data_IF_222291627051
#
_entry.id   IF_222291627051
#
_cell.length_a   1.000
_cell.length_b   1.000
_cell.length_c   1.000
_cell.angle_alpha   90.00
_cell.angle_beta   90.00
_cell.angle_gamma   90.00
#
_symmetry.space_group_name_H-M   'P 1'
#
loop_
_entity.id
_entity.type
_entity.pdbx_description
1 polymer ?
#
# COMPACT_ATOMS: atom_id res chain seq x y z
N UNK A 1 -10.09 -2.41 1.91
CA UNK A 1 -9.73 -2.94 0.37
C UNK A 1 -9.15 -4.59 0.50
N UNK A 2 -8.26 -5.01 1.58
CA UNK A 2 -7.76 -6.30 1.62
C UNK A 2 -8.70 -7.36 1.86
N UNK A 3 -9.76 -7.02 2.58
CA UNK A 3 -10.72 -7.68 3.14
C UNK A 3 -11.93 -8.03 2.56
N UNK A 4 -12.17 -7.23 1.92
CA UNK A 4 -13.53 -6.80 0.48
C UNK A 4 -13.25 -7.80 -0.55
N UNK A 5 -11.90 -8.19 -0.61
CA UNK A 5 -11.25 -9.20 -1.57
C UNK A 5 -11.64 -10.27 -1.35
N UNK A 6 -12.09 -10.69 -0.15
CA UNK A 6 -12.13 -12.17 0.33
C UNK A 6 -13.75 -12.60 0.08
N UNK A 7 -15.20 -11.72 -0.28
CA UNK A 7 -15.82 -11.52 -0.86
C UNK A 7 -16.91 -11.55 -2.15
N UNK A 8 -17.83 -11.25 -2.14
CA UNK A 8 -18.44 -10.95 -3.38
C UNK A 8 -19.73 -10.20 -3.22
N UNK A 9 -20.03 -8.76 -4.09
CA UNK A 9 -20.06 -7.85 -4.33
C UNK A 9 -21.81 -8.72 -4.22
N UNK A 10 -23.26 -7.85 -3.67
CA UNK A 10 -24.32 -8.21 -3.51
C UNK A 10 -25.11 -7.32 -3.88
N UNK A 11 -25.55 -7.46 -5.03
CA UNK A 11 -26.54 -6.05 -5.59
C UNK A 11 -27.17 -5.45 -4.46
N UNK A 12 -27.94 -6.76 -3.53
CA UNK A 12 -29.28 -6.56 -2.66
C UNK A 12 -28.62 -5.33 -1.69
N UNK A 13 -27.48 -6.40 -0.89
CA UNK A 13 -26.90 -5.43 -0.22
C UNK A 13 -26.45 -3.43 -0.93
N UNK A 14 -26.11 -3.36 -1.84
CA UNK A 14 -25.95 -2.41 -3.00
C UNK A 14 -27.15 -1.51 -2.81
N UNK A 15 -28.29 -2.37 -3.17
CA UNK A 15 -29.85 -1.42 -2.93
C UNK A 15 -30.29 -0.80 -1.93
N UNK A 16 -30.13 -1.67 -0.50
CA UNK A 16 -30.14 -1.67 0.95
C UNK A 16 -28.90 -0.60 0.93
N UNK A 17 -28.19 -0.47 0.72
CA UNK A 17 -27.57 1.37 0.92
C UNK A 17 -28.04 2.06 0.02
N UNK A 18 -28.12 2.05 -0.74
CA UNK A 18 -29.05 3.18 -2.08
C UNK A 18 -30.33 3.90 -1.12
N UNK A 19 -31.22 3.10 -0.97
CA UNK A 19 -32.27 3.18 -0.31
C UNK A 19 -31.84 4.01 0.98
N UNK A 20 -31.42 3.43 1.96
CA UNK A 20 -30.70 4.27 3.32
C UNK A 20 -30.50 5.61 3.04
N UNK A 21 -29.72 5.56 1.92
CA UNK A 21 -28.74 7.03 1.55
C UNK A 21 -30.13 8.00 1.12
N UNK A 22 -30.94 7.40 0.16
CA UNK A 22 -32.23 8.42 -0.35
C UNK A 22 -33.22 9.21 1.39
N UNK A 23 -33.29 7.86 1.68
CA UNK A 23 -33.68 8.50 3.30
C UNK A 23 -33.18 9.10 4.50
N UNK A 24 -32.03 9.07 4.39
CA UNK A 24 -31.31 9.55 5.71
C UNK A 24 -29.88 11.11 4.51
N UNK A 25 -30.28 11.11 3.19
CA UNK A 25 -29.20 12.45 2.83
C UNK A 25 -29.56 12.83 1.65
N UNK A 26 -30.15 12.22 1.00
CA UNK A 26 -30.34 12.58 -0.72
C UNK A 26 -31.75 13.09 -1.19
N UNK A 27 -33.00 12.10 -0.88
CA UNK A 27 -34.14 11.81 -1.05
C UNK A 27 -34.71 13.55 -0.45
N UNK A 28 -36.29 13.31 -0.45
CA UNK A 28 -37.35 14.33 0.04
C UNK A 28 -37.95 13.98 1.05
N UNK A 29 -37.44 12.87 1.93
CA UNK A 29 -38.09 12.28 3.21
C UNK A 29 -37.31 13.81 4.48
N UNK A 30 -38.07 14.06 5.19
CA UNK A 30 -38.00 15.27 6.41
C UNK A 30 -36.81 15.32 6.99
N UNK A 31 -36.52 13.66 7.00
CA UNK A 31 -35.01 13.19 7.30
C UNK A 31 -33.85 13.59 6.74
N UNK A 32 -33.77 13.36 5.55
CA UNK A 32 -32.73 13.63 4.36
C UNK A 32 -33.08 15.47 4.22
N UNK A 33 -33.62 15.98 3.86
CA UNK A 33 -34.28 17.65 4.16
C UNK A 33 -33.17 18.17 5.23
N UNK A 34 -33.45 17.75 6.77
CA UNK A 34 -32.67 18.45 7.89
C UNK A 34 -31.67 18.29 7.69
N UNK A 35 -30.66 16.73 7.32
CA UNK A 35 -29.27 16.62 7.16
C UNK A 35 -28.92 17.31 6.25
N UNK A 36 -29.20 17.71 4.97
CA UNK A 36 -28.92 18.91 3.97
C UNK A 36 -28.69 20.02 3.94
N UNK A 37 -29.90 20.79 5.37
CA UNK A 37 -30.02 21.75 5.53
C UNK A 37 -28.81 22.71 7.15
N UNK A 38 -28.61 21.32 7.46
CA UNK A 38 -27.88 21.30 8.53
C UNK A 38 -26.33 20.57 8.40
N UNK A 39 -25.88 20.64 7.38
CA UNK A 39 -24.75 19.28 6.73
C UNK A 39 -23.09 20.67 7.18
N UNK A 40 -22.90 21.76 7.79
CA UNK A 40 -22.09 22.37 7.87
C UNK A 40 -22.20 22.47 9.52
N UNK A 41 -23.02 21.50 10.47
CA UNK A 41 -23.35 21.51 11.60
C UNK A 41 -22.72 19.86 12.02
N UNK A 42 -21.57 19.66 12.45
CA UNK A 42 -20.87 18.49 12.65
C UNK A 42 -21.50 17.75 13.59
N UNK A 43 -21.92 17.96 14.76
CA UNK A 43 -22.97 17.34 15.55
C UNK A 43 -24.14 16.94 14.98
N UNK A 44 -25.20 17.36 13.88
CA UNK A 44 -25.95 16.63 13.22
C UNK A 44 -25.60 15.92 12.47
N UNK A 45 -24.47 16.21 11.61
CA UNK A 45 -24.02 15.43 10.75
C UNK A 45 -23.68 14.41 10.90
N UNK A 46 -22.88 14.33 12.02
CA UNK A 46 -22.48 13.19 12.76
C UNK A 46 -23.71 12.01 13.38
N UNK A 47 -24.48 12.48 13.96
CA UNK A 47 -26.11 12.45 13.91
C UNK A 47 -27.08 10.93 13.15
N UNK A 48 -26.91 11.95 12.43
CA UNK A 48 -27.58 11.33 10.67
C UNK A 48 -26.37 10.59 10.14
N UNK A 49 -25.25 10.02 10.38
CA UNK A 49 -24.61 9.27 9.89
C UNK A 49 -24.62 7.97 10.88
N UNK A 50 -24.59 8.18 12.00
CA UNK A 50 -24.82 7.24 13.14
C UNK A 50 -26.21 6.86 12.93
N UNK A 51 -27.44 7.34 12.49
CA UNK A 51 -28.62 6.69 12.47
C UNK A 51 -28.72 5.93 10.93
N UNK A 52 -27.81 6.16 10.32
CA UNK A 52 -27.28 5.73 8.48
C UNK A 52 -26.86 4.31 8.89
N UNK A 53 -25.98 3.93 9.80
CA UNK A 53 -25.39 2.58 10.18
C UNK A 53 -26.18 1.76 10.64
N UNK A 54 -26.85 2.69 11.82
CA UNK A 54 -27.77 1.57 13.08
C UNK A 54 -29.05 1.44 11.75
N UNK A 55 -29.71 1.76 11.27
CA UNK A 55 -30.72 1.31 10.21
C UNK A 55 -30.05 0.76 9.22
N UNK A 56 -29.20 0.26 8.57
CA UNK A 56 -27.72 -0.45 8.35
C UNK A 56 -27.86 -2.29 8.84
N UNK A 57 -27.65 -2.00 9.88
CA UNK A 57 -27.07 -3.13 10.62
C UNK A 57 -28.81 -3.95 11.13
N UNK A 58 -29.77 -3.45 11.43
CA UNK A 58 -31.37 -3.98 11.08
C UNK A 58 -31.50 -4.87 9.84
N UNK A 59 -31.18 -3.79 9.11
CA UNK A 59 -31.58 -4.14 7.00
C UNK A 59 -30.32 -5.60 6.67
N UNK A 60 -29.63 -5.11 7.34
CA UNK A 60 -28.53 -6.50 7.00
C UNK A 60 -28.09 -7.39 8.08
N UNK A 61 -28.83 -7.34 9.00
CA UNK A 61 -27.95 -8.57 10.35
C UNK A 61 -28.31 -10.16 9.30
N UNK A 62 -28.85 -10.51 8.42
CA UNK A 62 -28.49 -11.82 8.25
C UNK A 62 -27.64 -11.88 7.03
N UNK A 63 -26.57 -11.08 6.84
CA UNK A 63 -25.70 -11.07 5.70
C UNK A 63 -24.73 -10.82 6.52
N UNK A 64 -23.56 -11.18 5.16
CA UNK A 64 -22.00 -12.31 6.02
C UNK A 64 -21.04 -10.80 5.77
N UNK A 65 -20.78 -10.44 6.97
CA UNK A 65 -20.08 -9.14 7.30
C UNK A 65 -18.75 -8.66 5.83
N UNK A 66 -18.09 -9.71 5.45
CA UNK A 66 -17.37 -9.52 4.27
C UNK A 66 -18.09 -8.83 3.11
N UNK A 67 -19.02 -9.49 2.91
CA UNK A 67 -20.56 -9.16 1.66
C UNK A 67 -20.49 -7.85 1.84
N UNK A 68 -21.10 -7.15 3.32
CA UNK A 68 -21.92 -6.03 3.34
C UNK A 68 -20.47 -5.06 3.36
N UNK A 69 -19.07 -5.39 3.80
CA UNK A 69 -18.19 -4.71 3.50
C UNK A 69 -17.94 -4.16 2.22
N UNK A 70 -17.75 -5.28 1.32
CA UNK A 70 -17.54 -5.12 0.02
C UNK A 70 -18.66 -4.24 -0.55
N UNK A 71 -20.04 -4.60 -0.47
CA UNK A 71 -20.92 -4.26 -0.80
C UNK A 71 -21.14 -2.75 -1.10
N UNK A 72 -21.18 -2.38 0.72
CA UNK A 72 -21.06 -1.15 0.93
C UNK A 72 -19.66 0.02 0.20
N UNK A 73 -18.04 -0.79 -0.13
CA UNK A 73 -17.67 -0.02 -0.49
C UNK A 73 -17.64 0.17 -2.22
N UNK A 74 -18.34 -0.61 -2.54
CA UNK A 74 -19.09 -0.56 -4.34
C UNK A 74 -20.23 0.49 -4.07
N UNK A 75 -20.78 0.56 -2.74
CA UNK A 75 -21.68 1.64 -3.38
C UNK A 75 -21.47 3.17 -2.95
N UNK A 76 -20.51 3.21 -2.21
CA UNK A 76 -19.91 4.32 -1.92
C UNK A 76 -19.37 4.96 -3.06
N UNK A 77 -18.36 3.91 -3.84
CA UNK A 77 -17.83 3.87 -5.22
C UNK A 77 -18.56 4.37 -6.46
N UNK A 78 -20.08 3.98 -6.71
CA UNK A 78 -20.68 4.09 -7.98
C UNK A 78 -21.44 5.29 -7.23
N UNK A 79 -21.70 5.85 -6.01
CA UNK A 79 -22.50 6.72 -5.23
C UNK A 79 -20.96 8.36 -5.71
N UNK A 80 -20.28 8.00 -5.66
CA UNK A 80 -18.76 9.24 -6.15
C UNK A 80 -18.73 9.65 -7.57
N UNK A 81 -18.62 8.10 -8.21
CA UNK A 81 -18.54 8.07 -9.54
C UNK A 81 -20.46 9.14 -10.19
N UNK A 82 -21.38 8.88 -9.99
CA UNK A 82 -22.75 9.63 -9.77
C UNK A 82 -22.39 10.97 -9.71
N UNK A 83 -21.94 11.22 -8.76
CA UNK A 83 -22.44 12.49 -7.78
C UNK A 83 -21.16 13.44 -8.70
N UNK A 84 -20.17 13.23 -8.59
CA UNK A 84 -19.01 13.51 -9.58
C UNK A 84 -19.43 13.67 -11.28
N UNK A 85 -19.92 13.18 -11.76
CA UNK A 85 -20.42 13.66 -13.23
C UNK A 85 -21.55 14.41 -12.80
N UNK A 86 -22.53 14.16 -12.67
CA UNK A 86 -23.15 15.24 -12.23
C UNK A 86 -23.24 16.64 -11.98
N UNK A 87 -22.40 16.94 -11.09
CA UNK A 87 -21.22 18.09 -10.71
C UNK A 87 -20.52 18.03 -11.90
N UNK A 88 -20.07 17.59 -12.67
CA UNK A 88 -19.53 18.15 -14.31
C UNK A 88 -20.54 18.30 -15.18
N UNK A 89 -21.92 17.91 -15.21
CA UNK A 89 -23.12 18.37 -15.80
C UNK A 89 -23.30 19.98 -15.16
N UNK A 90 -23.48 20.07 -14.05
CA UNK A 90 -24.45 21.11 -13.76
C UNK A 90 -23.06 22.07 -13.74
N UNK A 91 -21.62 21.94 -14.05
CA UNK A 91 -20.40 23.25 -13.72
C UNK A 91 -19.91 22.74 -15.54
N UNK A 92 -20.85 23.94 -16.33
CA UNK A 92 -19.65 23.98 -17.54
C UNK A 92 -18.22 24.88 -17.53
N UNK A 93 -17.21 23.49 -17.29
CA UNK A 93 -15.74 23.87 -17.16
C UNK A 93 -15.14 24.69 -18.29
N UNK A 94 -15.10 25.64 -18.93
CA UNK A 94 -13.94 25.30 -20.24
C UNK A 94 -12.70 25.11 -19.91
N UNK A 95 -12.12 24.56 -20.88
CA UNK A 95 -11.14 24.09 -20.68
C UNK A 95 -11.03 22.72 -20.43
N UNK A 96 -9.02 22.24 -19.91
CA UNK A 96 -8.82 20.84 -19.61
C UNK A 96 -9.70 20.73 -18.30
N UNK A 97 -10.01 19.37 -18.00
CA UNK A 97 -10.40 19.12 -17.24
C UNK A 97 -10.14 18.13 -16.46
N UNK A 98 -9.09 18.69 -15.35
CA UNK A 98 -8.19 17.73 -14.40
C UNK A 98 -9.06 17.77 -12.91
N UNK A 99 -9.03 16.89 -12.43
CA UNK A 99 -9.07 16.48 -11.15
C UNK A 99 -7.82 15.91 -9.91
N UNK A 100 -7.45 16.75 -9.03
CA UNK A 100 -7.29 16.21 -8.14
C UNK A 100 -7.59 16.25 -6.94
N UNK A 101 -7.66 14.95 -6.35
CA UNK A 101 -8.24 14.17 -5.27
C UNK A 101 -7.07 14.37 -3.70
N UNK A 102 -7.74 15.13 -2.68
CA UNK A 102 -6.91 14.96 -1.32
C UNK A 102 -8.11 14.75 -0.63
N UNK A 103 -7.76 14.59 0.90
CA UNK A 103 -8.39 14.27 2.14
C UNK A 103 -7.91 12.73 2.44
N UNK A 104 -8.38 11.75 3.20
CA UNK A 104 -8.37 10.56 3.75
C UNK A 104 -8.61 9.49 2.83
N UNK A 105 -9.72 9.92 2.22
CA UNK A 105 -10.39 9.12 0.97
C UNK A 105 -9.43 9.05 -0.14
N UNK A 106 -8.70 9.55 -0.43
CA UNK A 106 -7.93 9.74 -1.54
C UNK A 106 -6.87 8.30 -1.55
N UNK A 107 -6.12 7.96 -0.24
CA UNK A 107 -5.81 6.56 -0.31
C UNK A 107 -6.85 5.51 -0.98
N UNK A 108 -7.68 5.79 -1.18
CA UNK A 108 -8.70 4.61 -1.53
C UNK A 108 -8.35 4.41 -3.21
N UNK A 109 -7.19 3.10 -3.48
CA UNK A 109 -7.06 3.10 -5.20
C UNK A 109 -8.33 3.09 -5.91
N UNK A 110 -9.17 1.74 -5.49
CA UNK A 110 -10.14 1.54 -6.29
C UNK A 110 -11.26 2.76 -6.75
N UNK A 111 -11.57 3.47 -5.59
CA UNK A 111 -12.49 4.72 -5.99
C UNK A 111 -11.59 6.00 -6.98
N UNK A 112 -10.06 6.02 -6.76
CA UNK A 112 -9.73 6.58 -7.29
C UNK A 112 -9.47 6.31 -9.18
N UNK A 113 -9.02 5.07 -9.40
CA UNK A 113 -8.88 4.51 -10.53
C UNK A 113 -10.68 4.43 -11.11
N UNK A 114 -11.74 4.32 -10.86
CA UNK A 114 -13.22 4.33 -11.17
C UNK A 114 -13.14 6.10 -11.61
N UNK A 115 -12.98 6.79 -10.94
CA UNK A 115 -12.91 7.82 -11.70
C UNK A 115 -12.55 8.51 -12.48
N UNK A 116 -11.25 7.92 -12.54
CA UNK A 116 -9.78 7.85 -13.84
C UNK A 116 -10.39 6.81 -15.16
N UNK A 117 -11.39 6.04 -14.84
CA UNK A 117 -12.00 5.87 -15.95
C UNK A 117 -13.25 5.88 -16.61
N UNK A 118 -13.62 6.84 -15.62
CA UNK A 118 -14.85 7.53 -16.39
C UNK A 118 -14.68 8.60 -17.46
N UNK A 119 -13.29 8.50 -17.28
CA UNK A 119 -13.28 9.79 -18.77
C UNK A 119 -14.05 10.91 -18.92
N UNK A 120 -14.56 11.41 -17.71
CA UNK A 120 -14.62 12.69 -17.12
C UNK A 120 -13.68 13.66 -17.09
N UNK A 121 -12.67 13.10 -16.92
CA UNK A 121 -11.33 13.95 -16.47
C UNK A 121 -10.36 13.75 -17.56
N UNK A 122 -9.20 14.97 -17.86
CA UNK A 122 -8.18 15.00 -19.16
C UNK A 122 -7.24 13.90 -18.47
N UNK A 123 -7.10 14.31 -16.97
CA UNK A 123 -6.27 13.82 -15.95
C UNK A 123 -6.37 13.75 -14.19
N UNK A 124 -6.23 12.23 -13.84
CA UNK A 124 -6.45 12.33 -12.34
C UNK A 124 -5.27 12.74 -11.28
N UNK A 125 -5.12 13.47 -10.43
CA UNK A 125 -3.97 13.51 -9.45
C UNK A 125 -3.99 13.38 -8.43
N UNK A 126 -4.16 12.10 -7.78
CA UNK A 126 -3.65 12.00 -6.35
C UNK A 126 -2.44 12.25 -5.53
N UNK A 127 -1.72 13.38 -4.78
CA UNK A 127 -0.69 13.36 -3.93
C UNK A 127 -0.06 11.85 -3.06
N UNK A 128 1.25 11.63 -3.05
CA UNK A 128 1.54 11.00 -1.92
C UNK A 128 0.98 10.68 -0.40
N UNK A 129 0.50 11.97 -0.02
CA UNK A 129 0.17 12.11 0.92
C UNK A 129 -1.48 12.93 1.04
N UNK A 130 -2.60 12.30 0.44
CA UNK A 130 -4.00 13.01 0.52
C UNK A 130 -4.20 12.99 1.39
N UNK A 131 -4.25 12.52 2.68
CA UNK A 131 -4.97 12.21 4.33
C UNK A 131 -4.20 13.77 4.47
N UNK A 132 -4.14 13.75 6.05
CA UNK A 132 -3.88 14.91 7.02
C UNK A 132 -2.15 15.18 6.79
N UNK A 133 -1.44 14.24 6.94
CA UNK A 133 -0.23 14.54 6.51
C UNK A 133 0.10 15.23 5.70
N UNK A 134 -0.71 15.88 4.59
CA UNK A 134 -0.19 16.41 3.09
C UNK A 134 -1.19 17.97 3.81
N UNK A 135 -1.39 18.27 4.84
CA UNK A 135 -2.26 19.63 5.82
C UNK A 135 -0.86 20.35 5.51
N UNK A 136 0.42 20.33 6.70
CA UNK A 136 1.97 21.41 5.95
C UNK A 136 1.76 21.88 5.05
N UNK A 137 2.23 20.97 3.97
CA UNK A 137 2.70 20.99 2.54
C UNK A 137 1.76 22.24 2.01
N UNK A 138 0.40 21.56 2.68
CA UNK A 138 -1.10 22.29 1.49
C UNK A 138 -0.67 24.01 2.09
N UNK A 139 -0.36 24.38 3.41
CA UNK A 139 -0.55 25.49 4.26
C UNK A 139 0.32 26.55 3.63
N UNK A 140 1.54 25.26 3.55
CA UNK A 140 2.90 26.55 2.88
C UNK A 140 2.23 26.62 1.52
N UNK A 141 1.58 25.36 0.31
CA UNK A 141 1.42 26.40 -0.92
C UNK A 141 0.33 27.44 -0.66
N UNK A 142 -0.67 27.08 0.00
CA UNK A 142 -1.84 28.19 0.49
C UNK A 142 -1.19 29.47 0.72
N UNK A 143 0.04 29.47 0.99
CA UNK A 143 0.02 30.87 1.96
C UNK A 143 1.42 31.87 0.70
N UNK A 144 1.99 30.47 -0.25
CA UNK A 144 2.92 30.77 -1.23
C UNK A 144 1.71 31.43 -2.37
N UNK A 145 0.94 30.85 -2.88
CA UNK A 145 -0.07 31.26 -3.56
C UNK A 145 -0.87 32.22 -3.65
N UNK A 146 -0.87 32.96 -2.09
CA UNK A 146 -1.32 34.19 -1.26
C UNK A 146 -0.36 35.25 -2.04
N UNK A 147 1.09 34.91 -2.11
CA UNK A 147 1.96 36.04 -2.53
C UNK A 147 2.35 35.61 -3.69
N UNK A 148 2.48 34.66 -4.49
CA UNK A 148 2.79 34.34 -5.71
C UNK A 148 1.81 34.00 -6.89
N UNK A 149 0.65 33.32 -6.81
CA UNK A 149 -0.20 33.02 -7.23
C UNK A 149 -0.01 31.47 -7.43
N UNK A 150 -0.61 30.78 -8.04
CA UNK A 150 0.03 29.16 -8.58
C UNK A 150 1.14 29.50 -9.14
N UNK A 151 1.90 29.34 -8.74
CA UNK A 151 3.32 28.91 -9.26
C UNK A 151 3.50 27.28 -9.35
N UNK A 152 4.18 26.26 -10.00
CA UNK A 152 4.39 25.04 -9.80
C UNK A 152 5.52 24.62 -8.56
N UNK A 153 5.37 23.85 -7.72
CA UNK A 153 6.06 23.23 -6.21
C UNK A 153 7.12 22.34 -6.99
N UNK A 154 8.62 23.05 -7.00
CA UNK A 154 9.60 22.03 -7.32
C UNK A 154 9.96 20.94 -5.56
N UNK A 155 9.74 19.56 -5.87
CA UNK A 155 9.65 19.12 -4.85
C UNK A 155 9.78 17.53 -4.91
N UNK A 156 10.45 17.05 -4.48
CA UNK A 156 10.46 15.26 -4.36
C UNK A 156 9.60 14.05 -3.41
N UNK A 157 9.62 13.27 -3.82
CA UNK A 157 8.71 12.21 -2.68
C UNK A 157 10.12 12.40 -1.73
N UNK A 158 11.33 12.23 -1.96
CA UNK A 158 12.18 11.88 -0.97
C UNK A 158 12.64 13.09 0.06
N UNK A 159 11.46 14.09 0.41
CA UNK A 159 12.05 14.88 1.18
C UNK A 159 11.83 14.92 2.21
N UNK A 160 11.84 13.11 3.22
CA UNK A 160 11.69 13.18 4.74
C UNK A 160 12.91 12.86 4.98
N UNK A 161 13.20 12.64 6.35
CA UNK A 161 14.46 12.22 6.89
C UNK A 161 15.90 11.51 6.35
N UNK A 162 16.41 12.26 6.29
CA UNK A 162 18.16 11.32 5.62
C UNK A 162 18.29 9.93 6.74
N UNK A 163 18.88 9.16 6.21
CA UNK A 163 19.63 7.81 6.92
C UNK A 163 19.95 8.53 8.08
N UNK A 164 20.20 7.81 9.21
CA UNK A 164 21.02 7.70 10.24
C UNK A 164 22.32 6.95 10.20
N UNK A 165 23.50 7.58 10.42
CA UNK A 165 24.40 6.31 10.50
C UNK A 165 24.95 5.57 11.66
N UNK A 166 24.46 4.53 11.59
CA UNK A 166 24.77 3.53 13.31
C UNK A 166 25.99 2.48 12.62
N UNK A 167 26.04 1.91 13.63
CA UNK A 167 27.36 0.71 13.76
C UNK A 167 26.46 -0.75 13.44
N UNK A 168 26.91 -1.49 13.08
CA UNK A 168 26.42 -3.06 13.39
C UNK A 168 26.24 -3.40 14.52
N UNK A 169 24.57 -3.79 14.80
CA UNK A 169 24.78 -4.61 16.01
C UNK A 169 24.61 -5.71 16.15
N UNK A 170 25.36 -6.24 17.44
CA UNK A 170 26.15 -7.42 17.69
C UNK A 170 24.86 -8.98 16.91
N UNK A 171 25.62 -9.65 16.60
CA UNK A 171 25.06 -10.73 15.58
C UNK A 171 24.65 -10.87 14.34
N UNK A 172 25.26 -9.32 13.83
CA UNK A 172 25.23 -8.84 12.45
C UNK A 172 26.68 -8.43 11.73
N UNK A 173 26.79 -9.32 10.78
CA UNK A 173 28.43 -8.78 10.11
C UNK A 173 27.67 -7.79 8.89
N UNK A 174 28.46 -6.78 8.43
CA UNK A 174 28.42 -5.81 7.68
C UNK A 174 29.65 -5.99 6.56
N UNK A 175 29.03 -5.86 5.44
CA UNK A 175 30.45 -5.94 4.12
C UNK A 175 30.01 -4.96 3.25
N UNK A 176 30.49 -4.16 2.34
CA UNK A 176 30.38 -3.76 1.23
C UNK A 176 29.52 -4.60 -0.33
N UNK A 177 28.32 -4.21 -0.60
CA UNK A 177 27.18 -4.66 -1.34
C UNK A 177 26.88 -3.95 -2.89
N UNK A 178 27.40 -4.17 -3.77
CA UNK A 178 27.17 -3.58 -4.98
C UNK A 178 25.24 -4.28 -5.13
N UNK A 179 25.28 -3.38 -5.95
CA UNK A 179 23.22 -3.68 -6.80
C UNK A 179 23.49 -4.89 -7.41
N UNK A 180 24.41 -5.04 -7.82
CA UNK A 180 24.19 -6.68 -8.48
C UNK A 180 24.59 -7.70 -7.87
N UNK A 181 24.88 -7.79 -6.85
CA UNK A 181 24.91 -8.53 -5.51
C UNK A 181 23.38 -8.65 -4.85
N UNK A 182 23.41 -7.85 -4.52
CA UNK A 182 21.81 -7.61 -3.86
C UNK A 182 20.56 -7.80 -4.73
N UNK A 183 20.98 -8.05 -6.66
CA UNK A 183 19.91 -8.69 -7.09
C UNK A 183 20.27 -9.77 -6.80
N UNK A 184 21.54 -10.31 -6.85
CA UNK A 184 21.58 -12.24 -6.98
C UNK A 184 20.83 -12.15 -5.39
N UNK A 185 20.61 -11.32 -4.48
CA UNK A 185 20.44 -12.26 -2.68
C UNK A 185 18.73 -11.91 -3.15
N UNK A 186 17.94 -11.38 -4.14
CA UNK A 186 16.77 -11.57 -3.79
C UNK A 186 15.91 -12.24 -5.03
N UNK A 187 16.89 -12.41 -6.35
CA UNK A 187 17.01 -13.47 -7.08
C UNK A 187 17.08 -14.83 -6.29
N UNK A 188 17.46 -15.35 -5.29
CA UNK A 188 17.25 -16.43 -4.57
C UNK A 188 16.40 -16.24 -3.05
N UNK A 189 15.62 -15.62 -4.16
CA UNK A 189 14.41 -15.67 -2.44
C UNK A 189 14.55 -14.74 -1.89
N UNK A 190 15.80 -14.19 -1.53
CA UNK A 190 15.63 -13.75 -0.42
C UNK A 190 15.38 -11.98 -0.25
N UNK A 191 14.69 -12.27 0.90
CA UNK A 191 13.92 -10.80 0.98
C UNK A 191 14.82 -9.71 1.89
N UNK A 192 15.01 -8.83 1.77
CA UNK A 192 16.03 -7.46 2.04
C UNK A 192 15.15 -6.31 2.21
N UNK A 193 15.49 -5.55 3.92
CA UNK A 193 15.30 -4.13 4.19
C UNK A 193 16.10 -3.47 3.76
N UNK A 194 15.25 -2.85 2.27
CA UNK A 194 16.15 -1.48 1.84
C UNK A 194 15.81 -0.27 1.96
N UNK A 195 16.99 0.10 2.37
CA UNK A 195 16.99 1.58 2.50
C UNK A 195 18.12 2.16 2.18
N UNK A 196 17.74 3.06 1.45
CA UNK A 196 18.40 4.41 0.07
C UNK A 196 17.92 5.63 0.86
N UNK A 197 18.80 6.96 0.86
CA UNK A 197 19.10 7.81 0.72
C UNK A 197 17.68 8.59 1.77
N UNK A 198 16.91 9.55 1.20
CA UNK A 198 15.82 10.38 2.19
C UNK A 198 14.62 9.64 2.37
N UNK A 199 14.45 9.52 3.42
CA UNK A 199 12.74 8.82 3.51
C UNK A 199 11.80 9.14 2.61
N UNK A 200 11.00 8.31 1.74
CA UNK A 200 9.96 8.99 1.01
C UNK A 200 8.62 9.66 1.89
N UNK A 201 7.79 10.60 1.77
CA UNK A 201 6.80 10.82 2.09
C UNK A 201 5.51 10.60 1.50
N UNK A 202 4.46 10.30 2.70
CA UNK A 202 3.64 9.41 3.26
C UNK A 202 3.09 8.50 3.87
N UNK A 203 1.93 7.52 3.81
CA UNK A 203 1.77 6.37 4.07
C UNK A 203 2.58 5.00 3.43
N UNK A 204 3.37 5.62 2.44
CA UNK A 204 3.49 4.00 1.69
C UNK A 204 5.14 4.60 1.57
N UNK A 205 5.47 3.15 1.58
CA UNK A 205 7.15 2.71 0.95
C UNK A 205 7.18 2.85 -0.44
N UNK A 206 8.11 3.90 -0.91
CA UNK A 206 8.52 3.79 -2.78
C UNK A 206 9.54 3.68 -2.97
N UNK A 207 10.30 2.42 -2.26
CA UNK A 207 11.73 1.97 -2.55
C UNK A 207 12.41 2.70 -1.88
N UNK A 208 12.35 3.85 -0.67
CA UNK A 208 13.45 4.34 0.00
C UNK A 208 13.47 3.82 1.64
N UNK A 209 12.63 3.39 1.80
CA UNK A 209 12.30 2.82 2.87
C UNK A 209 11.89 1.30 2.77
N UNK A 210 12.17 0.21 2.07
CA UNK A 210 10.82 -0.77 2.08
C UNK A 210 11.75 -2.29 2.18
N UNK A 211 10.90 -3.03 1.99
CA UNK A 211 11.55 -4.61 2.33
C UNK A 211 11.16 -4.95 1.01
N UNK A 212 11.80 -5.12 0.07
CA UNK A 212 11.94 -5.73 -1.39
C UNK A 212 12.15 -7.27 -1.04
N UNK A 213 11.60 -7.91 -2.22
CA UNK A 213 11.70 -9.52 -2.37
C UNK A 213 11.38 -9.90 -3.45
N UNK A 214 11.35 -11.14 -4.01
CA UNK A 214 10.85 -11.88 -5.57
C UNK A 214 10.00 -11.73 -5.32
N UNK A 215 9.04 -11.80 -6.18
CA UNK A 215 7.39 -11.82 -6.79
C UNK A 215 6.94 -13.21 -7.16
N UNK A 216 7.79 -14.34 -7.71
CA UNK A 216 8.19 -15.44 -8.38
C UNK A 216 7.16 -15.98 -7.06
N UNK A 217 7.28 -16.15 -5.82
CA UNK A 217 6.56 -17.20 -5.36
C UNK A 217 5.48 -17.44 -4.68
N UNK A 218 4.06 -17.43 -3.78
CA UNK A 218 2.70 -17.37 -3.88
C UNK A 218 3.22 -17.25 -2.25
N UNK A 219 4.44 -18.10 -1.97
CA UNK A 219 4.58 -18.43 -0.15
C UNK A 219 5.50 -17.07 0.24
N UNK A 220 5.94 -15.64 -0.84
CA UNK A 220 6.65 -14.51 -0.43
C UNK A 220 6.26 -13.78 0.19
N UNK A 221 4.08 -14.30 -0.28
CA UNK A 221 3.39 -12.62 0.13
C UNK A 221 3.24 -13.29 2.16
N UNK A 222 3.26 -14.77 2.00
CA UNK A 222 2.49 -15.34 3.77
C UNK A 222 3.90 -15.11 4.22
N UNK A 223 4.86 -15.21 4.39
CA UNK A 223 6.10 -15.05 4.45
C UNK A 223 6.36 -13.59 5.04
N UNK A 224 6.27 -12.57 4.08
CA UNK A 224 6.35 -10.94 4.25
C UNK A 224 4.89 -10.58 5.03
N UNK A 225 3.84 -11.09 4.89
CA UNK A 225 2.40 -10.94 6.14
C UNK A 225 3.28 -11.44 7.46
N UNK A 226 3.33 -12.73 7.47
CA UNK A 226 3.98 -12.82 9.03
C UNK A 226 4.84 -12.36 9.50
N UNK A 227 6.11 -11.82 9.29
CA UNK A 227 6.99 -11.41 9.29
C UNK A 227 6.45 -9.87 9.83
N UNK A 228 5.42 -9.15 9.48
CA UNK A 228 5.17 -7.71 9.77
C UNK A 228 3.81 -7.94 10.62
N UNK A 229 3.58 -8.95 10.76
CA UNK A 229 2.50 -9.49 12.20
C UNK A 229 0.99 -8.89 11.41
N UNK A 230 0.55 -8.81 10.16
CA UNK A 230 -0.24 -8.41 9.06
C UNK A 230 -1.25 -9.77 9.07
N UNK A 231 -2.36 -9.53 8.70
CA UNK A 231 -3.19 -10.68 8.27
C UNK A 231 -3.36 -11.15 7.16
N UNK A 232 -2.96 -12.19 6.51
CA UNK A 232 -2.54 -13.41 5.73
C UNK A 232 -3.18 -12.74 4.12
N UNK A 233 -4.07 -12.67 3.95
CA UNK A 233 -5.48 -11.80 3.13
C UNK A 233 -4.66 -10.38 2.83
N UNK A 234 -3.80 -9.63 3.17
CA UNK A 234 -3.10 -8.48 3.04
C UNK A 234 -2.39 -8.69 1.76
N UNK A 235 -2.29 -7.56 0.73
CA UNK A 235 -1.37 -7.30 -0.06
C UNK A 235 -0.52 -7.04 -0.21
N UNK A 236 0.44 -7.60 -1.51
CA UNK A 236 1.87 -6.77 -0.96
C UNK A 236 1.64 -6.34 -2.39
N UNK A 237 2.39 -5.44 -2.71
CA UNK A 237 2.39 -4.18 -3.30
C UNK A 237 3.72 -4.35 -5.11
N UNK A 238 3.44 -4.35 -6.01
CA UNK A 238 5.05 -4.50 -6.83
C UNK A 238 5.44 -2.88 -6.68
N UNK A 239 6.81 -3.11 -6.94
CA UNK A 239 7.54 -1.73 -7.65
C UNK A 239 7.98 -2.13 -8.56
N UNK A 240 7.54 -1.67 -10.33
CA UNK A 240 7.93 -2.14 -11.20
C UNK A 240 8.68 -0.99 -12.48
N UNK A 241 9.54 -1.55 -13.27
CA UNK A 241 9.99 -0.41 -14.39
C UNK A 241 8.76 0.20 -15.18
N UNK A 242 8.56 1.32 -14.86
CA UNK A 242 7.61 2.15 -15.52
C UNK A 242 7.47 1.70 -16.93
N UNK A 243 7.87 1.69 -17.98
CA UNK A 243 8.61 1.61 -19.27
C UNK A 243 7.27 -0.01 -19.76
N UNK A 244 7.50 -1.45 -18.45
CA UNK A 244 7.12 -2.13 -18.81
C UNK A 244 6.30 -2.83 -18.05
N UNK A 245 5.52 -1.81 -17.35
CA UNK A 245 4.25 -1.85 -16.46
C UNK A 245 3.13 -2.16 -17.52
N UNK A 246 2.83 -1.48 -18.41
CA UNK A 246 2.03 -2.05 -19.28
C UNK A 246 1.83 -2.90 -20.18
N UNK A 247 3.45 -3.99 -20.00
CA UNK A 247 3.03 -5.31 -20.45
C UNK A 247 2.65 -6.30 -18.97
N UNK A 248 2.31 -5.63 -17.94
CA UNK A 248 2.13 -6.69 -17.03
C UNK A 248 1.09 -6.30 -16.47
N UNK A 249 0.57 -5.30 -16.34
CA UNK A 249 -1.01 -4.35 -16.00
C UNK A 249 -1.81 -3.91 -16.43
N UNK A 250 -2.82 -3.51 -16.70
CA UNK A 250 -3.76 -2.90 -17.01
C UNK A 250 -4.16 -1.84 -15.96
N UNK A 251 -4.34 -0.51 -16.47
CA UNK A 251 -4.15 0.22 -17.62
C UNK A 251 -2.38 0.16 -17.25
N UNK A 252 -1.95 -0.31 -16.33
CA UNK A 252 -0.22 -0.44 -16.23
C UNK A 252 0.72 0.80 -16.79
N UNK A 253 -0.24 2.37 -16.66
CA UNK A 253 0.05 3.40 -16.82
C UNK A 253 0.79 4.26 -15.25
N UNK A 254 1.62 5.07 -15.66
CA UNK A 254 2.20 5.75 -13.86
C UNK A 254 1.60 5.78 -13.01
N UNK A 255 1.99 5.01 -12.00
CA UNK A 255 1.78 5.05 -10.50
C UNK A 255 2.94 5.24 -9.61
N UNK A 256 3.30 6.36 -9.84
CA UNK A 256 4.65 6.11 -8.94
C UNK A 256 4.46 6.22 -7.43
N UNK A 257 3.19 6.53 -6.55
CA UNK A 257 3.12 6.45 -5.70
C UNK A 257 1.85 5.54 -4.67
N UNK A 258 1.54 4.54 -5.41
CA UNK A 258 0.24 3.37 -5.60
C UNK A 258 -0.73 4.05 -5.05
N UNK A 259 -1.37 4.45 -5.64
CA UNK A 259 -2.85 5.80 -5.89
C UNK A 259 -3.55 5.34 -6.56
N UNK A 260 -3.50 4.42 -7.71
CA UNK A 260 -4.70 3.62 -8.49
C UNK A 260 -4.26 1.82 -8.49
N UNK A 261 -5.31 1.50 -9.02
CA UNK A 261 -5.72 0.19 -8.94
C UNK A 261 -5.22 -0.56 -10.55
N UNK A 262 -5.23 -1.55 -10.76
CA UNK A 262 -4.52 -2.26 -11.81
C UNK A 262 -4.47 -3.36 -11.82
N UNK A 263 -4.75 -4.11 -12.98
CA UNK A 263 -5.37 -5.29 -13.17
C UNK A 263 -4.08 -6.11 -13.72
N UNK A 264 -3.97 -7.03 -13.05
CA UNK A 264 -2.65 -7.96 -13.43
C UNK A 264 -2.75 -8.84 -14.55
N UNK A 265 -2.25 -8.59 -15.89
CA UNK A 265 -2.61 -9.40 -16.72
C UNK A 265 -2.57 -10.89 -16.79
N UNK A 266 -3.31 -11.88 -17.65
CA UNK A 266 -3.86 -12.96 -17.27
C UNK A 266 -1.90 -13.97 -17.27
N UNK A 267 -1.02 -13.41 -18.70
CA UNK A 267 0.23 -14.28 -18.38
C UNK A 267 0.88 -13.79 -17.16
N UNK A 268 0.59 -12.69 -16.36
CA UNK A 268 1.86 -12.45 -15.31
C UNK A 268 1.19 -13.11 -14.54
N UNK A 269 0.02 -13.46 -13.88
CA UNK A 269 -0.75 -13.92 -12.36
C UNK A 269 0.25 -14.98 -12.23
N UNK A 270 1.09 -16.12 -12.80
CA UNK A 270 1.38 -17.31 -12.19
C UNK A 270 3.20 -16.96 -12.16
N UNK A 271 3.51 -15.61 -13.14
CA UNK A 271 5.32 -15.20 -13.14
C UNK A 271 5.13 -14.20 -11.82
N UNK A 272 4.23 -13.74 -11.29
CA UNK A 272 4.28 -12.98 -10.40
C UNK A 272 3.18 -13.26 -8.84
N UNK A 273 2.69 -14.10 -8.03
CA UNK A 273 1.86 -14.56 -7.82
C UNK A 273 2.28 -13.56 -6.49
N UNK A 274 3.15 -13.25 -5.90
CA UNK A 274 3.01 -12.73 -5.11
C UNK A 274 2.61 -11.38 -4.05
N UNK A 275 2.63 -10.68 -5.58
CA UNK A 275 1.81 -9.03 -5.98
C UNK A 275 0.43 -9.39 -6.39
N UNK A 276 -0.24 -9.98 -6.67
CA UNK A 276 -1.53 -10.07 -6.90
C UNK A 276 -2.43 -10.46 -6.36
N UNK A 277 -3.38 -9.84 -5.91
CA UNK A 277 -4.68 -9.63 -4.92
C UNK A 277 -5.45 -10.39 -5.83
N UNK A 278 -6.08 -11.16 -4.36
CA UNK A 278 -6.86 -12.25 -4.91
C UNK A 278 -8.21 -11.81 -6.11
N UNK A 279 -8.50 -10.59 -5.81
CA UNK A 279 -9.37 -9.98 -7.48
C UNK A 279 -8.42 -9.72 -8.61
N UNK A 280 -7.54 -10.71 -8.46
CA UNK A 280 -6.71 -9.91 -9.58
C UNK A 280 -5.58 -8.79 -9.86
N UNK A 281 -6.02 -8.05 -9.26
CA UNK A 281 -5.79 -6.35 -8.86
C UNK A 281 -4.13 -6.58 -8.69
N UNK A 282 -3.40 -5.23 -8.12
CA UNK A 282 -2.48 -4.89 -7.96
C UNK A 282 -2.44 -3.65 -7.17
N UNK A 283 -1.65 -3.04 -6.22
CA UNK A 283 -1.78 -2.04 -5.99
C UNK A 283 0.34 -1.09 -6.95
N UNK A 284 -0.05 -1.04 -7.65
CA UNK A 284 1.34 -0.74 -8.72
C UNK A 284 2.10 0.06 -8.11
N UNK A 285 3.44 0.45 -8.01
CA UNK A 285 4.36 1.93 -8.24
C UNK A 285 5.19 1.38 -9.10
N UNK A 286 4.91 2.33 -9.92
CA UNK A 286 6.08 2.45 -11.58
C UNK A 286 7.21 3.11 -11.00
N UNK A 287 8.12 2.91 -11.39
CA UNK A 287 9.62 3.95 -11.70
C UNK A 287 10.14 3.83 -12.40
N UNK A 288 10.42 5.08 -13.20
CA UNK A 288 11.06 5.49 -14.16
C UNK A 288 12.92 4.52 -14.39
N UNK A 289 13.32 4.70 -15.54
CA UNK A 289 14.46 3.77 -15.80
C UNK A 289 15.40 5.17 -15.28
N UNK A 290 15.20 6.02 -16.09
CA UNK A 290 15.97 7.30 -15.67
C UNK A 290 15.73 8.12 -13.86
N UNK A 291 14.99 7.48 -12.96
CA UNK A 291 14.98 7.99 -11.38
C UNK A 291 16.19 7.96 -11.41
N UNK A 292 16.92 8.67 -10.63
CA UNK A 292 18.51 8.91 -9.61
C UNK A 292 18.07 7.73 -8.53
N UNK A 293 16.99 7.64 -7.98
CA UNK A 293 16.67 6.71 -6.72
C UNK A 293 17.79 5.36 -7.04
N UNK A 294 18.14 4.74 -5.97
CA UNK A 294 18.95 3.57 -6.16
C UNK A 294 18.25 2.22 -6.31
N UNK A 295 16.82 2.38 -5.98
CA UNK A 295 15.84 1.08 -6.01
C UNK A 295 15.66 0.53 -7.64
N UNK A 296 16.02 2.10 -8.60
CA UNK A 296 16.09 2.17 -9.56
C UNK A 296 16.78 0.97 -10.52
N UNK A 297 18.47 1.50 -10.36
CA UNK A 297 19.49 0.63 -10.53
C UNK A 297 19.59 -1.00 -10.23
N UNK A 298 18.51 -1.14 -8.74
CA UNK A 298 18.61 -2.45 -8.58
C UNK A 298 17.09 -3.10 -8.86
N UNK A 299 16.15 -2.75 -9.77
CA UNK A 299 15.10 -2.94 -10.58
C UNK A 299 15.58 -3.72 -11.87
N UNK A 300 16.59 -2.61 -12.58
CA UNK A 300 17.44 -2.72 -13.90
C UNK A 300 18.08 -3.91 -13.68
N UNK A 301 18.86 -3.99 -12.72
CA UNK A 301 19.79 -5.38 -12.55
C UNK A 301 19.04 -6.83 -12.15
N UNK A 302 18.37 -6.36 -11.51
CA UNK A 302 17.03 -7.96 -10.97
C UNK A 302 15.98 -8.03 -12.73
N UNK A 303 15.85 -7.19 -13.42
CA UNK A 303 15.40 -7.08 -14.57
C UNK A 303 16.82 -8.25 -15.85
N UNK A 304 17.30 -7.84 -15.76
CA UNK A 304 18.62 -8.51 -16.44
C UNK A 304 18.76 -10.07 -15.89
N UNK A 305 18.91 -9.88 -14.48
CA UNK A 305 19.44 -11.34 -14.12
C UNK A 305 17.77 -12.30 -14.14
N UNK A 306 16.84 -11.73 -14.21
CA UNK A 306 15.93 -12.93 -13.88
C UNK A 306 14.65 -12.47 -15.04
N UNK A 307 14.70 -11.69 -15.93
CA UNK A 307 13.12 -11.68 -16.77
C UNK A 307 12.33 -10.84 -16.41
N UNK A 308 12.61 -10.47 -15.10
CA UNK A 308 11.36 -9.73 -14.40
C UNK A 308 11.39 -8.50 -14.04
N UNK A 309 10.48 -7.95 -14.57
CA UNK A 309 11.33 -6.02 -14.26
C UNK A 309 10.34 -5.26 -12.85
N UNK A 310 10.01 -6.32 -11.78
CA UNK A 310 9.69 -6.07 -10.71
C UNK A 310 10.00 -6.96 -9.58
N UNK A 311 9.84 -6.02 -7.97
CA UNK A 311 9.95 -6.83 -6.88
C UNK A 311 8.66 -6.19 -5.90
N UNK A 312 8.56 -7.84 -4.67
CA UNK A 312 7.69 -6.97 -4.09
C UNK A 312 8.25 -5.78 -3.31
N UNK A 313 7.40 -4.98 -2.75
CA UNK A 313 7.34 -3.60 -2.07
C UNK A 313 6.31 -3.61 -1.37
N UNK A 314 7.05 -3.65 0.69
CA UNK A 314 6.31 -2.64 1.21
C UNK A 314 6.78 -2.28 2.56
N UNK A 315 6.47 -1.84 3.39
CA UNK A 315 7.16 -0.67 4.15
C UNK A 315 7.96 -1.31 5.26
N UNK A 316 9.51 -1.12 5.12
CA UNK A 316 10.38 -1.60 5.91
C UNK A 316 10.13 -0.49 7.59
N UNK A 317 9.40 -1.00 8.89
CA UNK A 317 8.98 -0.14 9.97
C UNK A 317 8.24 -1.32 11.06
N UNK A 318 8.32 -1.13 12.15
CA UNK A 318 7.77 -1.60 12.97
C UNK A 318 6.31 -1.48 12.83
N UNK A 319 5.12 -2.37 13.19
CA UNK A 319 3.92 -2.11 13.25
C UNK A 319 3.43 -1.35 14.01
N UNK A 320 2.47 -0.19 13.86
CA UNK A 320 1.88 1.18 13.92
C UNK A 320 3.35 1.83 14.31
N UNK A 321 4.39 1.97 13.86
CA UNK A 321 5.48 3.16 13.82
C UNK A 321 5.97 3.79 12.46
N UNK A 322 6.92 4.57 12.36
CA UNK A 322 7.13 5.37 11.65
C UNK A 322 8.40 4.39 10.47
N UNK A 323 9.05 4.68 9.50
CA UNK A 323 10.42 4.11 9.09
C UNK A 323 11.32 3.80 9.29
N UNK A 324 12.13 3.30 9.34
CA UNK A 324 13.02 2.77 10.37
C UNK A 324 14.14 3.86 9.78
N UNK A 325 15.06 4.22 10.65
CA UNK A 325 15.57 5.30 10.70
C UNK A 325 16.74 5.04 9.88
N UNK A 326 17.55 4.17 10.54
CA UNK A 326 18.72 3.27 10.30
C UNK A 326 18.73 1.96 9.76
N UNK A 327 20.05 1.30 9.37
CA UNK A 327 20.61 0.31 9.32
C UNK A 327 20.04 -0.72 10.95
N UNK A 328 20.63 0.12 12.06
CA UNK A 328 20.85 -0.30 13.09
C UNK A 328 19.52 -0.83 13.68
N UNK A 329 18.16 -0.05 13.75
CA UNK A 329 17.13 -0.20 13.48
C UNK A 329 16.06 -1.72 13.34
N UNK A 330 16.56 -1.56 11.98
CA UNK A 330 16.13 -2.59 11.04
C UNK A 330 16.70 -3.81 11.38
N UNK A 331 18.45 -4.17 11.75
CA UNK A 331 18.95 -5.50 12.10
C UNK A 331 18.54 -5.87 13.50
N UNK A 332 18.02 -4.70 14.80
CA UNK A 332 17.11 -5.07 15.86
C UNK A 332 15.99 -5.76 16.14
N UNK A 333 15.35 -5.26 14.54
CA UNK A 333 14.05 -5.47 14.41
C UNK A 333 14.22 -7.16 14.19
N UNK A 334 15.33 -7.74 13.61
CA UNK A 334 15.78 -9.04 13.47
C UNK A 334 14.81 -9.59 13.00
N UNK A 335 13.87 -9.14 11.90
CA UNK A 335 12.91 -10.33 11.47
C UNK A 335 13.54 -10.92 9.54
N UNK A 336 14.40 -9.91 8.82
CA UNK A 336 14.62 -10.34 7.65
C UNK A 336 15.85 -10.14 8.00
N UNK A 337 16.53 -11.32 7.65
CA UNK A 337 18.18 -11.67 7.80
C UNK A 337 18.90 -10.70 6.57
N UNK A 338 18.53 -10.16 5.98
CA UNK A 338 19.50 -9.18 4.82
C UNK A 338 19.03 -7.32 5.08
N UNK A 339 20.02 -6.58 5.78
CA UNK A 339 19.26 -5.67 5.69
C UNK A 339 20.52 -4.60 4.63
N UNK A 340 20.29 -4.10 3.86
CA UNK A 340 21.44 -2.71 2.47
C UNK A 340 21.03 -1.83 3.08
N UNK A 341 21.84 -1.11 3.09
CA UNK A 341 21.63 0.61 3.41
C UNK A 341 22.66 1.41 2.87
N UNK A 342 22.85 2.13 1.81
CA UNK A 342 23.26 2.95 0.78
C UNK A 342 24.78 2.01 0.34
N UNK A 343 24.51 0.93 0.12
CA UNK A 343 25.75 0.18 -0.10
C UNK A 343 26.64 -1.00 0.80
N UNK A 344 26.18 -1.20 2.09
CA UNK A 344 26.17 -1.65 2.81
C UNK A 344 25.51 -2.95 3.18
N UNK A 345 25.81 -4.01 2.94
CA UNK A 345 25.11 -5.27 3.39
C UNK A 345 25.24 -5.73 4.88
N UNK A 346 24.49 -5.44 5.79
CA UNK A 346 24.08 -6.17 7.02
C UNK A 346 23.56 -7.82 6.79
N UNK A 347 24.38 -8.93 7.41
CA UNK A 347 24.10 -10.50 7.37
C UNK A 347 23.76 -10.69 8.98
N UNK A 348 22.17 -11.44 9.05
CA UNK A 348 22.41 -11.71 10.35
C UNK A 348 22.66 -13.14 10.15
N UNK A 349 24.33 -13.14 11.64
CA UNK A 349 24.94 -14.32 11.87
C UNK A 349 24.02 -15.35 12.03
N UNK A 350 23.51 -16.37 11.42
CA UNK A 350 23.55 -17.95 11.83
C UNK A 350 23.81 -18.81 13.07
N UNK A 351 23.05 -18.23 14.27
CA UNK A 351 23.64 -19.10 15.61
C UNK A 351 23.47 -20.57 15.09
N UNK A 352 24.97 -21.16 15.32
CA UNK A 352 25.24 -22.96 14.63
C UNK A 352 24.28 -23.66 16.22
N UNK A 353 22.90 -23.79 15.70
CA UNK A 353 22.33 -24.80 16.79
C UNK A 353 23.37 -25.67 17.31
N UNK A 354 23.80 -25.96 18.31
CA UNK A 354 24.33 -27.03 18.90
C UNK A 354 23.49 -28.27 19.05
N UNK A 355 23.77 -29.11 18.22
CA UNK A 355 23.29 -30.76 18.24
C UNK A 355 23.16 -30.94 20.12
N UNK A 356 21.78 -31.68 20.49
CA UNK A 356 21.54 -31.89 21.64
C UNK A 356 22.99 -33.19 21.35
N UNK A 357 23.75 -33.06 22.32
CA UNK A 357 24.58 -33.99 22.88
C UNK A 357 23.97 -35.34 23.13
N UNK A 358 23.53 -36.30 23.03
CA UNK A 358 23.16 -37.69 22.99
C UNK A 358 23.62 -37.90 24.63
N UNK A 359 22.71 -37.92 25.16
CA UNK A 359 22.41 -39.03 26.76
C UNK A 359 23.13 -40.17 26.11
N UNK A 360 24.15 -41.20 26.40
CA UNK A 360 24.54 -42.28 26.55
C UNK A 360 23.18 -42.85 27.47
N UNK A 361 22.17 -43.71 27.09
CA UNK A 361 21.45 -44.63 28.23
C UNK A 361 23.25 -45.44 28.66
N UNK A 362 23.44 -45.26 29.95
CA UNK A 362 24.06 -46.46 30.29
C UNK A 362 23.17 -47.10 31.38
N UNK A 363 22.45 -48.16 30.97
CA UNK A 363 21.42 -48.99 31.74
C UNK A 363 22.62 -49.91 32.42
N UNK A 364 22.88 -49.68 33.81
CA UNK A 364 23.51 -50.62 34.82
C UNK A 364 22.28 -51.37 35.46
N UNK A 365 21.99 -52.72 35.01
CA UNK A 365 21.15 -53.33 35.87
C UNK A 365 22.14 -53.72 37.29
N UNK A 366 21.61 -53.39 38.43
CA UNK A 366 22.29 -53.51 39.60
C UNK A 366 21.00 -54.81 40.67
N UNK A 367 21.23 -55.90 40.06
CA UNK A 367 20.60 -56.71 41.31
C UNK A 367 21.15 -56.59 42.68
N UNK A 368 20.01 -56.17 43.43
CA UNK A 368 20.28 -56.15 45.15
C UNK A 368 19.37 -57.11 45.73
N UNK A 369 20.12 -58.16 46.52
CA UNK A 369 18.82 -59.16 47.44
C UNK A 369 18.96 -58.53 48.79
N UNK A 370 18.08 -59.30 49.12
CA UNK A 370 17.05 -59.39 50.38
C UNK A 370 16.34 -58.00 50.60
#
# INVERSE_FOLDING_TARGET
MAYIALSSIDEDIVAVFEELYEEHFSGDAERACRYRANINDAESSLIAVHDFFDASVVRLEDKAPENVLASFHSFLELLLVREMALAMQRHSLPGPRNLCIAGGCGLNIKWNSALRETGLFDAVWVPPFPNDSGSAIGAACSAMAAHEGFVPLEWSVYSGPALKNGDAPPGWEAAPCSILELATILASNKPVVFLAGRAELGPRALGGRSILAAATSPQMKDYLNEVKFREHFRPVAPICLEDLAPDIFSPGTPDPYMLFDHQTRPEWKDKIPAVVHLDGSARLQTISRSSEHAVTELLIEYEKLTGIPLLCNTSANLHGRGFFPDAAAACEWGRIDHVWCNGVLFTKERVAELAPVGVADNMKMSTCPR
#
